data_IF_073595243666
#
_entry.id   IF_073595243666
#
_cell.length_a   1.000
_cell.length_b   1.000
_cell.length_c   1.000
_cell.angle_alpha   90.00
_cell.angle_beta   90.00
_cell.angle_gamma   90.00
#
_symmetry.space_group_name_H-M   'P 1'
#
loop_
_entity.id
_entity.type
_entity.pdbx_description
1 polymer ?
#
# COMPACT_ATOMS: atom_id res chain seq x y z
N UNK A 1 -16.08 -6.63 -10.02
CA UNK A 1 -14.92 -6.55 -10.01
C UNK A 1 -13.67 -7.23 -9.47
N UNK A 2 -12.91 -7.39 -9.68
CA UNK A 2 -11.60 -8.19 -9.17
C UNK A 2 -10.64 -7.21 -8.89
N UNK A 3 -9.95 -7.41 -7.76
CA UNK A 3 -9.11 -6.59 -7.49
C UNK A 3 -7.74 -7.48 -6.83
N UNK A 4 -6.70 -6.69 -7.74
CA UNK A 4 -5.14 -7.49 -7.45
C UNK A 4 -4.71 -6.73 -6.22
N UNK A 5 -4.18 -7.73 -5.39
CA UNK A 5 -3.74 -6.73 -3.95
C UNK A 5 -2.41 -7.45 -4.20
N UNK A 6 -1.06 -6.28 -4.26
CA UNK A 6 0.28 -6.85 -4.33
C UNK A 6 1.02 -6.20 -3.01
N UNK A 7 1.21 -7.33 -2.14
CA UNK A 7 2.02 -7.08 -1.28
C UNK A 7 3.42 -6.74 -1.20
N UNK A 8 3.94 -5.44 -0.27
CA UNK A 8 5.42 -5.29 -0.52
C UNK A 8 6.10 -5.06 0.82
N UNK A 9 5.17 -5.54 1.91
CA UNK A 9 5.78 -5.25 3.22
C UNK A 9 5.38 -3.65 3.66
N UNK A 10 6.26 -2.97 4.46
CA UNK A 10 6.01 -1.97 5.13
C UNK A 10 5.15 -2.06 7.01
N UNK A 11 5.05 -0.50 7.18
CA UNK A 11 5.01 -1.00 8.11
C UNK A 11 3.72 -2.02 8.63
N UNK A 12 2.63 -1.99 7.85
CA UNK A 12 1.86 -3.44 8.43
C UNK A 12 2.21 -4.46 8.37
N UNK A 13 3.02 -5.06 7.55
CA UNK A 13 3.42 -6.10 8.09
C UNK A 13 4.57 -6.37 9.18
N UNK A 14 4.79 -5.40 9.80
CA UNK A 14 5.71 -5.44 10.82
C UNK A 14 5.21 -6.31 12.17
N UNK A 15 6.02 -7.05 12.79
CA UNK A 15 5.57 -7.82 13.79
C UNK A 15 7.05 -7.82 15.26
N UNK A 16 6.07 -7.16 16.29
CA UNK A 16 6.90 -7.51 17.53
C UNK A 16 7.39 -8.84 18.07
N UNK A 17 7.89 -9.12 17.83
CA UNK A 17 9.24 -10.41 18.92
C UNK A 17 9.11 -9.80 20.15
N UNK A 18 8.30 -10.24 21.35
CA UNK A 18 8.47 -10.12 22.75
C UNK A 18 9.76 -10.50 23.64
N UNK A 19 10.69 -11.64 22.61
CA UNK A 19 11.62 -11.90 23.08
C UNK A 19 12.64 -11.10 22.65
N UNK A 20 13.03 -10.74 21.96
CA UNK A 20 14.14 -9.57 21.22
C UNK A 20 13.47 -8.57 21.21
N UNK A 21 12.43 -7.76 21.51
CA UNK A 21 12.28 -6.15 21.42
C UNK A 21 12.12 -5.75 19.80
N UNK A 22 12.67 -6.33 19.15
CA UNK A 22 12.45 -6.25 17.53
C UNK A 22 11.17 -6.36 16.88
N UNK A 23 11.14 -5.22 16.05
CA UNK A 23 10.32 -5.47 14.87
C UNK A 23 11.16 -6.29 13.27
N UNK A 24 10.20 -7.20 13.17
CA UNK A 24 10.13 -7.77 12.01
C UNK A 24 9.56 -8.33 11.12
N UNK A 25 10.10 -8.87 9.53
CA UNK A 25 8.98 -9.44 9.15
C UNK A 25 9.06 -10.77 8.83
N UNK A 26 8.03 -11.53 9.50
CA UNK A 26 7.44 -12.98 9.35
C UNK A 26 6.58 -13.18 8.19
N UNK A 27 4.99 -12.71 8.00
CA UNK A 27 4.54 -12.73 7.10
C UNK A 27 3.46 -11.50 6.89
N UNK A 28 2.71 -11.79 5.55
CA UNK A 28 1.82 -10.99 5.36
C UNK A 28 0.63 -10.55 6.45
N UNK A 29 0.24 -9.68 7.12
CA UNK A 29 -0.57 -9.54 7.83
C UNK A 29 -2.15 -8.93 7.51
N UNK A 30 -2.11 -9.14 5.45
CA UNK A 30 -2.97 -8.49 4.89
C UNK A 30 -4.50 -9.58 4.56
N UNK A 31 -3.95 -10.66 4.86
CA UNK A 31 -5.05 -12.00 4.64
C UNK A 31 -6.19 -11.15 5.97
N UNK A 32 -5.20 -11.68 7.20
CA UNK A 32 -6.11 -11.59 8.39
C UNK A 32 -7.03 -10.10 8.63
N UNK A 33 -6.26 -8.83 8.10
CA UNK A 33 -6.93 -7.50 7.96
C UNK A 33 -8.36 -7.56 7.01
N UNK A 34 -8.05 -8.20 5.65
CA UNK A 34 -9.02 -8.53 4.67
C UNK A 34 -10.44 -9.28 5.51
N UNK A 35 -10.11 -10.21 6.28
CA UNK A 35 -10.86 -11.25 7.21
C UNK A 35 -11.33 -10.16 8.07
N UNK A 36 -11.35 -9.67 8.77
CA UNK A 36 -11.72 -8.61 9.90
C UNK A 36 -12.66 -7.66 9.83
N UNK A 37 -11.94 -6.67 8.44
CA UNK A 37 -12.71 -5.58 7.91
C UNK A 37 -14.49 -6.02 7.28
N UNK A 38 -14.70 -7.66 6.90
CA UNK A 38 -15.53 -8.16 6.24
C UNK A 38 -15.92 -7.59 5.30
N UNK A 39 -14.33 -7.45 4.57
CA UNK A 39 -14.36 -6.96 3.07
C UNK A 39 -15.22 -7.96 2.18
N UNK A 40 -16.09 -7.52 1.57
CA UNK A 40 -16.62 -8.50 0.15
C UNK A 40 -16.08 -8.15 -1.31
N UNK A 41 -14.98 -7.53 -1.27
CA UNK A 41 -14.20 -6.94 -2.60
C UNK A 41 -13.52 -8.33 -2.74
N UNK A 42 -13.92 -8.96 -4.22
CA UNK A 42 -13.08 -10.24 -4.96
C UNK A 42 -11.55 -9.65 -4.91
N UNK A 43 -10.70 -10.06 -3.82
CA UNK A 43 -9.32 -10.34 -4.29
C UNK A 43 -8.44 -10.70 -4.42
N UNK A 44 -7.94 -10.71 -5.58
CA UNK A 44 -6.40 -12.37 -5.21
C UNK A 44 -4.92 -11.58 -4.94
N UNK A 45 -4.73 -12.21 -3.77
CA UNK A 45 -3.45 -11.13 -3.25
C UNK A 45 -2.10 -11.97 -3.51
N UNK A 46 -1.02 -11.53 -4.13
CA UNK A 46 0.32 -12.19 -4.56
C UNK A 46 1.49 -11.36 -3.53
N UNK A 47 2.15 -11.85 -2.48
CA UNK A 47 3.15 -11.60 -1.91
C UNK A 47 4.30 -11.28 -3.09
N UNK A 48 4.99 -10.10 -3.13
CA UNK A 48 5.81 -9.45 -4.15
C UNK A 48 7.55 -9.84 -2.87
N UNK A 49 7.33 -9.20 -2.01
CA UNK A 49 8.66 -9.10 -0.93
C UNK A 49 8.50 -8.52 0.07
N UNK A 50 8.35 -8.59 1.66
CA UNK A 50 8.27 -8.06 2.85
C UNK A 50 9.35 -7.38 3.01
N UNK A 51 9.52 -5.69 2.78
CA UNK A 51 10.52 -4.88 3.34
C UNK A 51 9.97 -3.77 3.61
N UNK A 52 10.88 -3.22 4.59
CA UNK A 52 10.62 -1.60 5.28
C UNK A 52 10.69 -0.92 3.35
N UNK A 53 10.07 0.43 3.34
CA UNK A 53 10.05 0.88 2.79
C UNK A 53 11.55 1.44 2.32
N UNK A 54 12.45 1.98 3.52
CA UNK A 54 13.82 2.60 3.11
C UNK A 54 14.84 1.67 2.15
N UNK A 55 14.04 0.46 2.28
CA UNK A 55 15.41 -1.04 1.84
C UNK A 55 14.37 -0.96 0.54
N UNK A 56 13.35 -0.56 0.36
CA UNK A 56 12.93 -0.66 -1.37
C UNK A 56 13.94 0.09 -2.47
N UNK A 57 14.73 -0.81 -3.10
CA UNK A 57 15.33 -0.40 -4.06
C UNK A 57 14.57 -0.32 -5.56
N UNK A 58 15.48 0.71 -6.94
CA UNK A 58 15.02 0.77 -8.13
C UNK A 58 14.45 -0.83 -8.91
N UNK A 59 15.38 -1.71 -8.58
CA UNK A 59 14.88 -2.62 -9.00
C UNK A 59 13.49 -3.73 -8.28
N UNK A 60 13.28 -3.46 -6.62
CA UNK A 60 12.17 -3.19 -6.16
C UNK A 60 10.98 -2.66 -7.27
N UNK A 61 11.22 -1.70 -7.10
CA UNK A 61 10.30 -0.87 -7.66
C UNK A 61 9.86 -1.28 -9.37
N UNK A 62 10.91 -1.63 -9.79
CA UNK A 62 10.72 -2.30 -11.63
C UNK A 62 9.82 -3.66 -11.18
N UNK A 63 9.94 -4.53 -10.15
CA UNK A 63 9.07 -5.46 -9.75
C UNK A 63 7.92 -5.65 -9.90
N UNK A 64 7.51 -4.16 -9.02
CA UNK A 64 6.17 -3.84 -8.88
C UNK A 64 5.47 -2.99 -10.79
N UNK A 65 6.21 -2.31 -10.64
CA UNK A 65 5.83 -1.71 -12.26
C UNK A 65 5.48 -3.17 -12.99
N UNK A 66 6.54 -3.80 -13.59
CA UNK A 66 6.63 -4.61 -14.71
C UNK A 66 5.12 -5.93 -13.61
N UNK A 67 5.10 -5.99 -12.57
CA UNK A 67 3.66 -7.09 -12.25
C UNK A 67 2.60 -6.25 -12.35
N UNK A 68 2.11 -5.14 -12.34
CA UNK A 68 1.28 -3.56 -12.41
C UNK A 68 0.61 -4.07 -14.49
N UNK A 69 1.62 -3.82 -15.09
CA UNK A 69 1.49 -3.94 -16.38
C UNK A 69 1.52 -5.39 -16.92
N UNK A 70 1.44 -6.43 -16.64
CA UNK A 70 1.07 -7.67 -17.30
C UNK A 70 -0.20 -8.30 -16.26
N UNK A 71 -0.47 -7.53 -15.37
CA UNK A 71 -1.91 -7.83 -14.48
C UNK A 71 -2.36 -7.56 -15.53
N UNK A 72 -3.97 -8.29 -15.52
CA UNK A 72 -5.07 -8.30 -16.31
C UNK A 72 -6.16 -7.59 -15.46
N UNK A 73 -6.28 -7.77 -14.52
CA UNK A 73 -7.18 -6.57 -13.41
C UNK A 73 -7.13 -5.16 -13.61
N UNK A 74 -8.16 -4.17 -13.50
CA UNK A 74 -7.66 -2.60 -14.28
C UNK A 74 -7.88 -2.26 -12.49
N UNK A 75 -8.15 -2.89 -11.78
CA UNK A 75 -8.12 -2.28 -10.34
C UNK A 75 -6.73 -3.36 -9.29
N UNK A 76 -5.96 -2.57 -9.35
CA UNK A 76 -4.70 -2.66 -8.25
C UNK A 76 -4.58 -1.68 -6.77
N UNK A 77 -4.58 -2.89 -5.97
CA UNK A 77 -4.26 -2.36 -4.42
C UNK A 77 -2.53 -2.74 -4.17
N UNK A 78 -1.86 -2.23 -3.58
CA UNK A 78 -0.64 -2.38 -3.64
C UNK A 78 -0.65 -2.03 -1.74
N UNK A 79 0.00 -3.15 -0.80
CA UNK A 79 0.48 -2.34 0.34
C UNK A 79 1.74 -1.99 0.35
N UNK A 80 2.59 -0.90 0.78
CA UNK A 80 3.71 -0.37 1.02
C UNK A 80 3.80 0.58 2.14
N UNK A 81 5.32 0.70 2.28
CA UNK A 81 5.48 1.61 3.13
C UNK A 81 5.92 2.62 3.43
N UNK A 82 5.67 3.46 4.53
CA UNK A 82 5.55 4.63 3.89
C UNK A 82 5.82 6.23 3.79
N UNK A 83 7.60 6.02 4.17
CA UNK A 83 8.23 6.62 3.98
C UNK A 83 8.97 6.73 1.88
N UNK A 84 9.16 5.55 1.64
CA UNK A 84 9.24 5.47 0.34
C UNK A 84 7.80 5.32 -1.01
N UNK A 85 6.66 5.63 -0.51
CA UNK A 85 5.60 5.07 -1.25
C UNK A 85 5.68 6.33 -1.85
N UNK A 86 6.11 7.71 -2.13
CA UNK A 86 5.98 8.62 -3.30
C UNK A 86 6.63 8.26 -4.35
N UNK A 87 7.87 8.08 -4.01
CA UNK A 87 8.62 7.38 -5.29
C UNK A 87 8.03 6.06 -5.86
N UNK A 88 7.58 5.47 -5.67
CA UNK A 88 6.76 3.91 -5.99
C UNK A 88 5.88 4.68 -6.78
N UNK A 89 4.70 5.39 -6.09
CA UNK A 89 3.49 6.10 -7.03
C UNK A 89 4.05 7.06 -8.12
N UNK A 90 4.89 7.69 -8.01
CA UNK A 90 5.35 8.20 -9.46
C UNK A 90 6.23 7.57 -10.43
N UNK A 91 6.41 6.50 -9.95
CA UNK A 91 6.94 5.20 -11.08
C UNK A 91 5.85 5.01 -11.56
N UNK A 92 5.06 4.68 -11.28
CA UNK A 92 3.55 3.97 -11.62
C UNK A 92 3.00 4.89 -12.53
N UNK A 93 2.25 5.74 -11.78
CA UNK A 93 1.66 7.27 -12.59
C UNK A 93 2.22 7.74 -13.98
N UNK A 94 3.78 7.92 -14.03
CA UNK A 94 4.66 8.02 -15.42
C UNK A 94 4.21 6.50 -16.36
N UNK A 95 4.08 5.61 -16.16
CA UNK A 95 4.18 4.68 -16.22
C UNK A 95 2.47 3.62 -17.16
N UNK A 96 1.66 3.99 -16.30
CA UNK A 96 0.34 3.43 -16.06
C UNK A 96 -0.76 4.23 -16.36
N UNK A 97 -1.49 4.18 -17.63
CA UNK A 97 -2.81 5.10 -17.55
C UNK A 97 -4.39 4.67 -17.61
N UNK A 98 -4.18 3.05 -17.85
CA UNK A 98 -5.27 2.34 -18.61
C UNK A 98 -5.43 1.65 -17.02
N UNK A 99 -5.08 1.60 -15.94
CA UNK A 99 -5.69 0.81 -14.71
C UNK A 99 -5.83 2.22 -13.70
N UNK A 100 -6.78 1.52 -12.48
CA UNK A 100 -6.75 2.31 -11.12
C UNK A 100 -6.07 1.88 -10.04
N UNK A 101 -4.73 2.22 -9.76
CA UNK A 101 -4.09 2.22 -8.56
C UNK A 101 -3.90 2.54 -7.58
N UNK A 102 -3.88 1.55 -6.54
CA UNK A 102 -4.09 2.54 -5.26
C UNK A 102 -2.92 1.96 -4.10
N UNK A 103 -2.02 2.75 -3.74
CA UNK A 103 -0.90 2.66 -2.83
C UNK A 103 -1.52 2.66 -1.64
N UNK A 104 -1.45 2.24 -0.57
CA UNK A 104 -1.45 2.36 0.98
C UNK A 104 -0.80 1.30 1.68
N UNK A 105 -0.65 2.26 3.45
CA UNK A 105 -0.02 1.91 4.28
C UNK A 105 -0.32 2.20 5.61
N UNK A 106 0.59 1.88 7.04
CA UNK A 106 0.41 1.96 8.18
C UNK A 106 1.14 2.83 8.49
N UNK A 107 1.29 3.68 9.52
CA UNK A 107 2.35 4.41 11.07
C UNK A 107 2.59 3.84 11.74
N UNK A 108 1.44 2.51 12.45
CA UNK A 108 1.73 1.80 13.35
C UNK A 108 1.48 0.46 12.66
N UNK A 109 2.04 -0.38 13.00
CA UNK A 109 1.97 -1.65 12.87
C UNK A 109 0.54 -2.49 13.00
N UNK A 110 0.10 -3.40 12.06
CA UNK A 110 -0.88 -3.74 12.23
C UNK A 110 -1.48 -4.88 13.81
N UNK A 111 0.10 -5.43 14.16
CA UNK A 111 -0.09 -6.45 15.29
C UNK A 111 0.05 -5.44 16.62
N UNK A 112 0.04 -4.24 16.24
CA UNK A 112 -0.20 -3.06 17.71
C UNK A 112 -1.39 -2.64 18.00
N UNK A 113 -1.76 -2.51 18.80
CA UNK A 113 -2.88 -1.79 19.37
C UNK A 113 -3.10 -0.05 18.55
N UNK A 114 -4.61 -0.05 18.67
CA UNK A 114 -5.06 1.33 17.81
C UNK A 114 -4.31 1.76 16.57
N UNK A 115 -3.52 0.65 15.79
CA UNK A 115 -3.59 0.66 14.57
C UNK A 115 -4.12 1.36 13.61
N UNK A 116 -3.73 2.44 12.51
CA UNK A 116 -4.04 2.91 11.45
C UNK A 116 -4.11 1.82 10.79
N UNK A 117 -4.25 0.52 10.35
CA UNK A 117 -4.04 -0.02 9.26
C UNK A 117 -5.26 -0.93 8.63
N UNK A 118 -6.14 -0.96 9.51
CA UNK A 118 -7.63 -1.29 9.37
C UNK A 118 -8.30 0.01 8.52
N UNK A 119 -8.46 0.72 8.73
CA UNK A 119 -8.84 2.33 8.43
C UNK A 119 -8.40 2.72 7.24
N UNK A 120 -6.88 2.69 6.45
CA UNK A 120 -6.30 2.42 5.64
C UNK A 120 -6.81 1.68 4.61
N UNK A 121 -6.90 0.25 4.78
CA UNK A 121 -6.73 -0.56 3.99
C UNK A 121 -8.86 -0.36 3.58
N UNK A 122 -9.70 -0.24 4.35
CA UNK A 122 -11.15 0.02 4.39
C UNK A 122 -11.16 1.05 3.37
N UNK A 123 -10.76 2.20 3.57
CA UNK A 123 -10.49 3.51 2.82
C UNK A 123 -9.89 2.93 1.03
N UNK A 124 -8.48 2.21 1.03
CA UNK A 124 -7.97 1.99 0.05
C UNK A 124 -8.66 0.81 -0.80
N UNK A 125 -9.30 0.05 -0.50
CA UNK A 125 -10.44 -0.77 -0.93
C UNK A 125 -11.40 0.12 -1.18
N UNK A 126 -12.00 0.92 -0.59
CA UNK A 126 -12.91 1.93 -1.34
C UNK A 126 -12.50 2.65 -2.60
N UNK A 127 -11.55 3.03 -2.54
CA UNK A 127 -11.04 4.16 -3.77
C UNK A 127 -10.41 3.48 -4.33
N UNK A 128 -9.67 2.68 -4.74
CA UNK A 128 -9.64 1.07 -5.93
C UNK A 128 -10.76 1.02 -6.71
N UNK A 129 -11.66 1.03 -6.01
CA UNK A 129 -13.41 0.41 -7.02
C UNK A 129 -14.05 1.51 -7.48
N UNK A 130 -13.98 2.90 -7.06
CA UNK A 130 -14.40 4.02 -7.15
C UNK A 130 -13.74 5.16 -8.22
N UNK A 131 -12.25 5.22 -8.08
CA UNK A 131 -11.70 5.69 -9.08
C UNK A 131 -11.06 5.55 -10.26
N UNK A 132 -11.47 6.80 -11.09
CA UNK A 132 -11.14 6.61 -12.51
C UNK A 132 -9.56 6.13 -12.40
N UNK A 133 -9.18 5.32 -14.08
CA UNK A 133 -7.78 5.10 -14.49
C UNK A 133 -6.76 6.35 -13.77
N UNK A 134 -5.68 6.18 -12.88
CA UNK A 134 -4.98 6.87 -12.49
C UNK A 134 -4.42 6.16 -10.97
N UNK A 135 -3.03 6.84 -10.54
CA UNK A 135 -2.11 5.89 -9.54
C UNK A 135 -2.62 6.81 -8.39
N UNK A 136 -3.01 6.36 -7.26
CA UNK A 136 -3.11 7.08 -5.93
C UNK A 136 -2.33 6.81 -5.16
N UNK A 137 -2.50 7.61 -3.72
CA UNK A 137 -1.78 6.94 -2.41
C UNK A 137 -3.61 7.07 -1.61
N UNK A 138 -3.60 6.38 -0.73
CA UNK A 138 -4.81 6.39 0.51
C UNK A 138 -3.80 6.04 1.52
N UNK A 139 -4.24 7.35 1.88
CA UNK A 139 -3.60 7.42 3.73
C UNK A 139 -4.49 8.16 4.31
N UNK A 140 -4.99 7.78 5.69
CA UNK A 140 -5.85 9.03 6.81
C UNK A 140 -7.08 9.67 6.35
N UNK A 141 -7.44 8.58 5.85
CA UNK A 141 -8.91 9.23 4.90
C UNK A 141 -8.86 10.62 4.01
N UNK A 142 -7.30 10.30 3.11
CA UNK A 142 -7.75 11.32 2.19
C UNK A 142 -7.03 10.58 0.99
N UNK A 143 -7.39 10.95 -0.14
CA UNK A 143 -6.99 10.49 -1.59
C UNK A 143 -5.53 11.15 -2.05
N UNK A 144 -5.02 10.99 -2.58
CA UNK A 144 -3.56 12.14 -3.36
C UNK A 144 -3.64 11.57 -4.39
N UNK A 145 -3.44 12.22 -5.68
CA UNK A 145 -2.87 11.84 -6.96
C UNK A 145 -1.06 11.76 -6.65
N UNK A 146 -0.18 10.68 -7.53
CA UNK A 146 0.49 10.45 -7.66
C UNK A 146 1.50 11.30 -7.52
N UNK A 147 1.14 12.45 -8.38
CA UNK A 147 2.24 13.65 -8.96
C UNK A 147 1.91 15.01 -7.49
N UNK A 148 1.18 15.15 -7.33
CA UNK A 148 0.61 15.84 -6.42
C UNK A 148 0.60 15.75 -5.02
N UNK A 149 1.29 14.86 -4.41
CA UNK A 149 1.63 14.23 -3.16
C UNK A 149 3.04 14.14 -2.72
N UNK A 150 3.30 14.45 -1.36
CA UNK A 150 4.44 14.19 -0.46
C UNK A 150 3.83 13.55 0.66
N UNK A 151 5.69 13.01 1.36
CA UNK A 151 5.17 12.46 2.96
C UNK A 151 5.73 13.77 3.61
N UNK A 152 5.18 13.70 5.19
CA UNK A 152 5.48 15.24 6.09
C UNK A 152 6.08 14.15 7.05
N UNK A 153 7.41 13.78 6.90
CA UNK A 153 8.10 13.27 7.84
C UNK A 153 8.34 13.42 9.26
N UNK A 154 8.07 14.59 9.59
CA UNK A 154 8.28 15.66 10.88
C UNK A 154 6.62 15.22 11.50
N UNK A 155 5.70 14.95 10.72
CA UNK A 155 3.37 14.94 10.94
C UNK A 155 3.67 13.52 11.14
N UNK A 156 4.23 12.67 10.43
CA UNK A 156 3.69 11.53 10.48
C UNK A 156 2.84 11.03 8.77
N UNK A 157 2.21 12.25 8.53
CA UNK A 157 1.49 12.17 7.01
C UNK A 157 1.38 12.59 5.96
N UNK A 158 0.98 12.42 5.32
CA UNK A 158 0.81 12.83 3.58
C UNK A 158 0.38 14.07 3.35
N UNK A 159 0.65 15.02 2.64
CA UNK A 159 -0.27 16.16 2.22
C UNK A 159 -0.08 16.39 0.80
N UNK A 160 -0.78 17.56 0.53
CA UNK A 160 -0.85 18.05 -0.95
C UNK A 160 0.32 18.90 -1.18
N UNK A 161 0.91 18.49 -2.24
CA UNK A 161 1.95 19.64 -2.95
C UNK A 161 1.40 20.91 -3.44
N UNK A 162 1.77 21.88 -3.19
CA UNK A 162 0.86 23.54 -3.72
C UNK A 162 1.34 23.42 -5.36
#
# INVERSE_FOLDING_TARGET
>A
MKIKVLITGGTIDKQYNPLTGELSFEQTQLVDMLNRVHSMADTLSEVLFLKDSLEITDDSRALILSKCLVCKEDAILITHGTDTMVETAKLLGKNIHDKTIVLFGAMVPYSINQSDALFNLGFALSSVQTQKFGVYIAMNGQLFDFDKVQKNKALGVFENIL
#
